data_IF_892104302063
#
_entry.id   IF_892104302063
#
_cell.length_a   1.000
_cell.length_b   1.000
_cell.length_c   1.000
_cell.angle_alpha   90.00
_cell.angle_beta   90.00
_cell.angle_gamma   90.00
#
_symmetry.space_group_name_H-M   'P 1'
#
loop_
_entity.id
_entity.type
_entity.pdbx_description
1 polymer ?
#
# COMPACT_ATOMS: atom_id res chain seq x y z
N UNK A 1 30.16 10.67 -33.73
CA UNK A 1 29.30 9.66 -33.38
C UNK A 1 27.95 9.52 -33.82
N UNK A 2 27.18 9.49 -34.97
CA UNK A 2 26.43 8.01 -34.94
C UNK A 2 25.45 7.73 -34.75
N UNK A 3 24.01 7.72 -35.74
CA UNK A 3 24.16 7.87 -36.88
C UNK A 3 22.94 7.66 -37.43
N UNK A 4 22.36 8.77 -38.28
CA UNK A 4 21.10 8.80 -38.99
C UNK A 4 20.99 7.59 -40.25
N UNK A 5 20.01 7.33 -40.31
CA UNK A 5 19.90 6.15 -41.57
C UNK A 5 18.09 6.61 -41.73
N UNK A 6 18.15 6.62 -42.46
CA UNK A 6 16.94 6.90 -43.24
C UNK A 6 16.84 5.40 -44.00
N UNK A 7 15.57 5.47 -45.08
CA UNK A 7 15.60 4.80 -46.12
C UNK A 7 15.10 3.27 -45.81
N UNK A 8 13.39 3.29 -46.68
CA UNK A 8 13.24 2.62 -47.89
C UNK A 8 13.46 1.18 -48.30
N UNK A 9 12.60 0.24 -48.38
CA UNK A 9 11.62 1.20 -49.70
C UNK A 9 10.34 -0.83 -49.59
N UNK A 10 9.24 -0.39 -50.45
CA UNK A 10 8.85 -1.33 -51.22
C UNK A 10 8.10 -2.69 -50.71
N UNK A 11 6.82 -2.81 -50.84
CA UNK A 11 5.74 -3.95 -51.37
C UNK A 11 6.33 -4.80 -52.41
N UNK A 12 5.55 -6.20 -52.18
CA UNK A 12 4.77 -6.22 -53.09
C UNK A 12 3.40 -7.22 -52.58
N UNK A 13 2.23 -6.43 -52.60
CA UNK A 13 1.26 -7.17 -53.81
C UNK A 13 0.13 -8.05 -53.80
N UNK A 14 -0.74 -8.51 -53.63
CA UNK A 14 -1.23 -9.13 -53.23
C UNK A 14 -1.51 -10.59 -54.74
N UNK A 15 -1.80 -11.94 -54.42
CA UNK A 15 -2.80 -12.46 -55.14
C UNK A 15 -2.65 -13.88 -54.66
N UNK A 16 -4.22 -14.05 -54.64
CA UNK A 16 -5.04 -15.75 -55.37
C UNK A 16 -4.33 -16.83 -54.87
N UNK A 17 -5.69 -17.37 -54.51
CA UNK A 17 -5.99 -18.86 -55.15
C UNK A 17 -5.52 -20.16 -53.89
N UNK A 18 -6.42 -20.61 -53.39
CA UNK A 18 -6.41 -21.96 -53.18
C UNK A 18 -6.36 -23.08 -54.11
N UNK A 19 -6.51 -24.17 -54.43
CA UNK A 19 -5.98 -25.20 -52.86
C UNK A 19 -4.53 -26.48 -53.30
N UNK A 20 -4.26 -27.44 -52.63
CA UNK A 20 -3.94 -28.69 -52.32
C UNK A 20 -3.27 -29.77 -51.84
N UNK A 21 -4.07 -30.42 -50.86
CA UNK A 21 -3.62 -31.48 -50.25
C UNK A 21 -2.37 -31.77 -50.08
N UNK A 22 -1.57 -32.09 -48.77
CA UNK A 22 -1.00 -33.04 -48.54
C UNK A 22 -0.42 -33.29 -46.88
N UNK A 23 -0.61 -34.17 -46.36
CA UNK A 23 0.37 -34.67 -45.23
C UNK A 23 -0.04 -34.38 -43.85
N UNK A 24 -0.76 -35.28 -43.25
CA UNK A 24 -0.55 -35.63 -41.70
C UNK A 24 0.36 -35.51 -41.25
N UNK A 25 0.78 -34.66 -40.35
CA UNK A 25 1.64 -35.17 -38.97
C UNK A 25 1.31 -34.64 -37.47
N UNK A 26 0.90 -35.40 -36.66
CA UNK A 26 0.24 -34.81 -35.46
C UNK A 26 1.11 -33.98 -34.59
N UNK A 27 1.11 -32.64 -34.41
CA UNK A 27 1.66 -32.27 -33.83
C UNK A 27 0.87 -32.02 -32.10
N UNK A 28 1.36 -33.08 -30.69
CA UNK A 28 1.01 -32.82 -29.41
C UNK A 28 0.99 -31.21 -29.06
N UNK A 29 -0.36 -30.23 -29.42
CA UNK A 29 -0.32 -28.85 -28.95
C UNK A 29 -0.13 -29.22 -26.92
N UNK A 30 0.83 -29.04 -26.64
CA UNK A 30 1.28 -28.18 -25.59
C UNK A 30 0.64 -27.35 -25.09
N UNK A 31 -0.57 -27.79 -24.25
CA UNK A 31 -1.05 -26.68 -23.37
C UNK A 31 -0.64 -25.73 -22.22
N UNK A 32 0.26 -24.70 -22.41
CA UNK A 32 0.77 -24.14 -20.97
C UNK A 32 -0.90 -22.82 -20.90
N UNK A 33 -0.88 -23.27 -19.68
CA UNK A 33 -2.29 -22.81 -19.09
C UNK A 33 -1.39 -21.88 -18.19
N UNK A 34 -1.10 -20.38 -19.05
CA UNK A 34 -0.52 -18.84 -18.39
C UNK A 34 -1.69 -18.73 -17.09
N UNK A 35 -1.68 -18.24 -16.33
CA UNK A 35 -2.41 -18.40 -15.30
C UNK A 35 -1.77 -16.59 -15.26
N UNK A 36 -2.37 -15.79 -15.69
CA UNK A 36 -2.65 -14.63 -16.10
C UNK A 36 -3.12 -13.80 -14.25
N UNK A 37 -2.09 -13.69 -13.22
CA UNK A 37 -2.80 -13.10 -11.91
C UNK A 37 -2.66 -11.25 -12.68
N UNK A 38 -3.24 -11.00 -13.48
CA UNK A 38 -3.40 -9.34 -13.59
C UNK A 38 -4.76 -8.67 -12.87
N UNK A 39 -4.31 -8.34 -11.37
CA UNK A 39 -5.23 -7.71 -10.70
C UNK A 39 -4.24 -6.58 -9.87
N UNK A 40 -2.88 -6.57 -10.08
CA UNK A 40 -2.42 -5.34 -9.38
C UNK A 40 -3.26 -3.87 -10.06
N UNK A 41 -4.70 -3.82 -9.71
CA UNK A 41 -5.35 -2.73 -10.06
C UNK A 41 -4.57 -1.58 -9.45
N UNK A 42 -4.72 0.16 -9.92
CA UNK A 42 -4.26 0.99 -9.29
C UNK A 42 -4.92 1.02 -7.83
N UNK A 43 -4.49 0.64 -6.31
CA UNK A 43 -5.00 0.96 -4.82
C UNK A 43 -5.85 1.75 -4.75
N UNK A 44 -7.01 1.91 -5.11
CA UNK A 44 -8.12 3.23 -4.89
C UNK A 44 -7.96 3.73 -3.83
N UNK A 45 -7.16 4.93 -4.38
CA UNK A 45 -6.51 6.28 -3.47
C UNK A 45 -7.29 7.39 -2.84
N UNK A 46 -8.88 6.98 -3.60
CA UNK A 46 -10.09 7.31 -3.28
C UNK A 46 -11.02 7.07 -2.12
N UNK A 47 -10.22 6.13 -1.16
CA UNK A 47 -10.64 5.20 -0.22
C UNK A 47 -10.67 5.74 1.21
N UNK A 48 -11.62 6.71 1.51
CA UNK A 48 -12.32 7.41 2.62
C UNK A 48 -12.01 6.37 4.02
N UNK A 49 -10.83 6.02 5.05
CA UNK A 49 -11.22 4.93 6.30
C UNK A 49 -12.65 5.55 6.81
N UNK A 50 -12.77 4.86 7.63
CA UNK A 50 -14.14 5.04 8.30
C UNK A 50 -13.44 6.10 9.16
N UNK A 51 -14.52 7.38 9.81
CA UNK A 51 -14.07 8.16 10.14
C UNK A 51 -13.35 9.56 9.21
N UNK A 52 -13.95 9.46 7.73
CA UNK A 52 -13.13 10.28 7.07
C UNK A 52 -11.73 10.32 6.66
N UNK A 53 -11.14 9.89 7.07
CA UNK A 53 -9.35 9.91 6.65
C UNK A 53 -9.47 9.41 5.50
N UNK A 54 -8.88 10.43 4.67
CA UNK A 54 -8.00 9.50 3.39
C UNK A 54 -7.01 8.13 3.86
N UNK A 55 -7.27 7.14 2.89
CA UNK A 55 -6.68 5.70 2.76
C UNK A 55 -4.76 6.62 2.28
N UNK A 56 -5.18 7.48 1.28
CA UNK A 56 -3.29 8.15 1.41
C UNK A 56 -2.73 8.97 2.24
N UNK A 57 -3.46 8.87 3.52
CA UNK A 57 -2.72 9.84 4.24
C UNK A 57 -1.49 8.81 4.90
N UNK A 58 -0.35 9.56 5.05
CA UNK A 58 0.54 8.71 5.76
C UNK A 58 0.52 9.02 7.57
N UNK A 59 -0.25 7.96 8.12
CA UNK A 59 -0.36 7.53 9.19
C UNK A 59 0.79 8.25 10.43
N UNK A 60 2.30 7.38 10.15
CA UNK A 60 3.28 7.50 10.76
C UNK A 60 3.51 8.56 10.67
N UNK A 61 3.54 9.92 9.87
CA UNK A 61 3.37 11.13 9.90
C UNK A 61 2.75 11.76 10.59
N UNK A 62 1.30 11.54 10.22
CA UNK A 62 0.42 12.44 10.85
C UNK A 62 0.40 12.50 12.69
N UNK A 63 1.48 11.14 13.30
CA UNK A 63 1.40 11.11 14.50
C UNK A 63 2.21 12.42 15.03
N UNK A 64 2.76 13.42 14.21
CA UNK A 64 3.98 14.21 15.01
C UNK A 64 4.89 13.98 15.48
N UNK A 65 5.27 12.38 15.80
CA UNK A 65 6.01 12.22 16.14
C UNK A 65 7.66 11.49 14.93
N UNK A 66 9.02 11.59 15.99
CA UNK A 66 9.86 11.32 14.60
C UNK A 66 9.47 9.53 14.28
N UNK A 67 9.86 9.86 13.17
CA UNK A 67 9.29 8.54 12.08
C UNK A 67 9.85 7.45 12.42
N UNK A 68 11.32 7.35 13.11
CA UNK A 68 11.66 6.07 13.94
C UNK A 68 11.17 5.97 15.60
N UNK A 69 10.81 6.72 15.61
CA UNK A 69 9.95 6.35 17.07
C UNK A 69 8.68 5.29 16.79
N UNK A 70 7.81 5.62 15.48
CA UNK A 70 6.45 5.30 15.56
C UNK A 70 7.22 3.95 14.34
N UNK A 71 6.40 2.55 15.20
CA UNK A 71 6.59 1.21 14.76
C UNK A 71 5.12 1.30 13.76
N UNK A 72 4.30 1.00 14.33
CA UNK A 72 2.34 1.41 13.84
C UNK A 72 1.17 2.16 14.21
N UNK A 73 0.85 2.58 13.21
CA UNK A 73 -0.73 3.36 13.39
C UNK A 73 -1.48 2.65 12.59
N UNK A 74 -3.10 2.53 13.36
CA UNK A 74 -3.78 2.17 13.19
C UNK A 74 -4.92 1.87 13.71
N UNK A 75 -5.72 2.37 12.44
CA UNK A 75 -7.69 3.06 12.71
C UNK A 75 -8.45 1.90 13.71
N UNK A 76 -8.96 2.63 14.71
CA UNK A 76 -9.61 1.52 15.04
C UNK A 76 -11.30 2.01 15.47
N UNK A 77 -12.20 1.41 15.88
CA UNK A 77 -13.55 1.98 16.02
C UNK A 77 -14.06 3.45 16.71
N UNK A 78 -12.70 3.07 17.97
CA UNK A 78 -12.95 4.19 18.96
C UNK A 78 -11.98 5.17 18.91
N UNK A 79 -10.88 5.47 17.62
CA UNK A 79 -10.51 5.99 17.44
C UNK A 79 -8.67 5.47 16.72
N UNK A 80 -7.52 5.37 17.65
CA UNK A 80 -6.56 4.98 16.91
C UNK A 80 -5.78 4.37 18.16
N UNK A 81 -4.97 2.97 17.48
CA UNK A 81 -4.08 2.75 18.04
C UNK A 81 -2.63 2.66 17.58
N UNK A 82 -1.88 3.34 18.62
CA UNK A 82 -0.54 3.38 18.14
C UNK A 82 0.68 2.79 18.89
N UNK A 83 1.51 2.28 18.57
CA UNK A 83 2.76 1.54 18.90
C UNK A 83 3.86 2.40 18.33
N UNK A 84 4.78 2.71 19.36
CA UNK A 84 5.98 3.75 19.14
C UNK A 84 7.19 3.51 20.21
N UNK A 85 8.40 3.43 19.86
CA UNK A 85 9.25 3.93 21.07
C UNK A 85 9.47 4.74 21.83
N UNK A 86 9.37 4.85 23.08
CA UNK A 86 9.56 6.16 23.70
C UNK A 86 10.65 6.68 23.87
N UNK A 87 11.93 6.05 23.73
CA UNK A 87 13.19 6.49 23.90
C UNK A 87 13.39 7.42 22.69
N UNK A 88 12.86 7.30 21.96
CA UNK A 88 13.04 7.84 20.58
C UNK A 88 11.88 9.00 20.48
N UNK A 89 11.22 9.39 21.29
CA UNK A 89 10.31 9.98 20.83
C UNK A 89 9.85 11.32 22.48
N UNK A 90 9.47 12.15 22.12
CA UNK A 90 9.57 13.41 23.13
C UNK A 90 8.91 12.99 24.31
N UNK A 91 8.70 13.59 25.85
CA UNK A 91 8.37 13.13 26.59
C UNK A 91 6.29 13.09 26.65
N UNK A 92 5.98 14.05 25.88
CA UNK A 92 4.98 14.25 25.40
C UNK A 92 4.08 13.72 24.53
N UNK A 93 4.93 12.67 24.07
CA UNK A 93 4.49 11.85 22.85
C UNK A 93 3.27 11.40 22.90
N UNK A 94 2.35 10.85 24.20
CA UNK A 94 0.90 10.09 24.11
C UNK A 94 -0.03 11.29 23.70
N UNK A 95 0.34 12.51 24.37
CA UNK A 95 -0.59 13.66 24.02
C UNK A 95 -0.59 13.96 22.93
N UNK A 96 0.50 14.34 22.15
CA UNK A 96 1.22 15.22 20.92
C UNK A 96 0.21 14.28 20.08
N UNK A 97 0.72 12.90 19.87
CA UNK A 97 -0.20 12.07 19.04
C UNK A 97 -1.30 11.73 18.95
N UNK A 98 -1.90 11.48 20.06
CA UNK A 98 -3.53 11.85 20.41
C UNK A 98 -4.26 13.01 19.95
N UNK A 99 -3.70 13.98 19.97
CA UNK A 99 -4.16 15.34 19.37
C UNK A 99 -3.90 15.16 17.87
N UNK A 100 -2.95 15.25 17.33
CA UNK A 100 -2.77 14.89 16.22
C UNK A 100 -3.42 14.01 15.00
N UNK A 101 -3.26 12.76 15.75
CA UNK A 101 -4.49 11.94 15.62
C UNK A 101 -5.84 11.97 15.38
N UNK A 102 -6.25 12.26 16.08
CA UNK A 102 -7.78 12.65 16.55
C UNK A 102 -8.01 14.12 15.79
N UNK A 103 -7.87 14.79 15.35
CA UNK A 103 -7.78 16.37 14.65
C UNK A 103 -7.88 15.36 13.34
N UNK A 104 -7.35 14.29 12.94
CA UNK A 104 -7.52 13.67 11.03
C UNK A 104 -9.01 13.46 11.16
N UNK A 105 -9.60 13.10 12.32
CA UNK A 105 -11.11 12.95 12.20
C UNK A 105 -12.04 14.17 12.49
N UNK A 106 -11.38 15.02 12.53
CA UNK A 106 -11.94 16.49 13.29
C UNK A 106 -12.85 16.40 14.53
N UNK A 107 -12.30 15.44 15.29
CA UNK A 107 -12.59 15.19 16.94
C UNK A 107 -11.56 15.26 18.09
N UNK A 108 -12.38 15.63 19.05
CA UNK A 108 -11.44 16.23 20.64
C UNK A 108 -10.67 14.63 21.06
N UNK A 109 -9.53 15.06 21.73
CA UNK A 109 -9.27 13.79 22.54
C UNK A 109 -10.37 13.34 23.55
N UNK A 110 -10.54 12.38 23.84
CA UNK A 110 -11.24 11.94 24.98
C UNK A 110 -10.72 11.23 26.00
N UNK A 111 -9.95 10.44 25.82
CA UNK A 111 -8.84 9.50 26.55
C UNK A 111 -7.37 8.65 26.01
N UNK A 112 -6.58 8.69 26.87
CA UNK A 112 -6.06 7.50 26.34
C UNK A 112 -5.42 6.74 27.39
N UNK A 113 -5.67 5.26 26.92
CA UNK A 113 -5.34 3.70 27.56
C UNK A 113 -3.71 3.64 27.43
N UNK A 114 -2.77 3.07 27.93
CA UNK A 114 -2.03 2.26 27.98
C UNK A 114 -2.29 0.49 27.74
N UNK A 115 -2.25 0.50 26.70
CA UNK A 115 -2.14 -1.12 26.47
C UNK A 115 -1.08 -1.79 26.10
N UNK A 116 -1.09 -3.40 27.81
CA UNK A 116 -0.02 -4.17 27.17
C UNK A 116 0.67 -4.75 25.76
N UNK A 117 1.46 -4.63 25.32
CA UNK A 117 1.88 -5.67 24.34
C UNK A 117 1.82 -7.42 23.88
N UNK A 118 1.09 -8.21 22.97
CA UNK A 118 0.79 -9.30 23.69
C UNK A 118 2.43 -10.11 23.31
N UNK A 119 3.05 -9.75 22.98
CA UNK A 119 4.33 -10.21 22.47
C UNK A 119 5.56 -9.48 23.06
N UNK A 120 5.70 -8.81 24.33
CA UNK A 120 7.09 -7.54 24.04
C UNK A 120 8.47 -7.94 24.18
N UNK A 121 8.67 -9.00 23.37
CA UNK A 121 9.82 -9.83 23.27
C UNK A 121 10.30 -9.55 21.64
N UNK A 122 9.54 -9.28 21.29
CA UNK A 122 9.11 -9.17 19.39
C UNK A 122 10.11 -7.98 19.22
N UNK A 123 10.04 -6.67 19.90
CA UNK A 123 10.04 -5.49 19.34
C UNK A 123 10.34 -4.67 20.97
N UNK A 124 11.64 -4.88 21.57
CA UNK A 124 11.82 -4.69 23.06
C UNK A 124 11.84 -3.34 23.34
N UNK A 125 10.98 -2.67 24.60
CA UNK A 125 10.66 -1.18 24.85
C UNK A 125 10.00 -0.63 24.15
N UNK A 126 9.02 -1.27 23.01
CA UNK A 126 7.84 -0.47 22.57
C UNK A 126 6.72 -0.26 23.64
N UNK A 127 5.70 1.05 22.94
CA UNK A 127 5.03 1.26 24.02
C UNK A 127 3.67 0.93 22.94
N UNK A 128 2.50 0.58 23.47
CA UNK A 128 0.91 0.50 22.28
C UNK A 128 0.18 1.02 23.75
N UNK A 129 -0.49 2.18 22.98
CA UNK A 129 -1.56 2.86 23.48
C UNK A 129 -2.86 3.31 22.37
N UNK A 130 -4.13 3.21 23.19
CA UNK A 130 -5.68 3.59 22.87
C UNK A 130 -5.91 4.57 22.90
N UNK A 131 -5.72 5.21 21.72
CA UNK A 131 -6.18 6.78 21.74
C UNK A 131 -8.07 6.94 21.46
N UNK A 132 -8.77 7.48 22.28
CA UNK A 132 -10.44 7.50 22.12
C UNK A 132 -10.48 8.95 21.46
N UNK A 133 -11.01 9.07 20.58
CA UNK A 133 -11.21 10.53 20.69
C UNK A 133 -12.99 10.48 20.72
N UNK A 134 -13.26 11.74 20.57
CA UNK A 134 -14.80 12.01 20.90
C UNK A 134 -15.77 12.42 19.93
#
# INVERSE_FOLDING_TARGET
MSSKVDMMDASPASSGAAPASAGRLLAPSALIATLCLTACGPRNTDEVLRGGVPARTNLPLATTLPAEAVRTVARRDFGWRLIYHPVSAPADADSRAATALCRLESRGVNRIEHVPLAAPGDDPGTRMIDIFCA
#
